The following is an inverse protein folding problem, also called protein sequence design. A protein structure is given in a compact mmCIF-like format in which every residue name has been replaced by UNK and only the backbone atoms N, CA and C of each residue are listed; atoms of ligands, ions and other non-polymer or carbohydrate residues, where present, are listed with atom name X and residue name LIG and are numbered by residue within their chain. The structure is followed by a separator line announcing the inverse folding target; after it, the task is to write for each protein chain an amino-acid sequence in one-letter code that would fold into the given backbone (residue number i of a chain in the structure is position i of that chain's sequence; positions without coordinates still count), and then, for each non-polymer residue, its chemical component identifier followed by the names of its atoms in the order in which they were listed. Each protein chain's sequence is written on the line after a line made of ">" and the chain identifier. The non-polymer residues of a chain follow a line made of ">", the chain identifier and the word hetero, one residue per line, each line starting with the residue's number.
data_IF_493074760537
#
_entry.id   IF_493074760537
#
_cell.length_a   1.000
_cell.length_b   1.000
_cell.length_c   1.000
_cell.angle_alpha   90.00
_cell.angle_beta   90.00
_cell.angle_gamma   90.00
#
_symmetry.space_group_name_H-M   'P 1'
#
loop_
_entity.id
_entity.type
_entity.pdbx_description
1 polymer ?
#
# COMPACT_ATOMS: atom_id res chain seq x y z
N UNK A 1 -25.47 12.12 0.13
CA UNK A 1 -24.54 12.53 1.15
C UNK A 1 -24.73 11.75 2.45
N UNK A 2 -25.87 12.19 3.15
CA UNK A 2 -26.16 11.45 4.53
C UNK A 2 -26.04 9.81 4.58
N UNK A 3 -26.47 8.97 3.74
CA UNK A 3 -26.35 7.75 3.50
C UNK A 3 -24.85 7.03 3.26
N UNK A 4 -24.29 7.97 2.69
CA UNK A 4 -22.73 7.57 1.88
C UNK A 4 -21.36 7.92 2.95
N UNK A 5 -22.01 9.15 4.18
CA UNK A 5 -20.93 9.27 5.34
C UNK A 5 -21.65 8.08 5.87
N UNK A 6 -22.31 7.88 6.32
CA UNK A 6 -23.37 6.01 7.11
C UNK A 6 -22.16 5.09 6.04
N UNK A 7 -22.36 4.91 5.15
CA UNK A 7 -21.77 3.80 4.60
C UNK A 7 -20.38 4.12 4.55
N UNK A 8 -19.61 4.73 5.38
CA UNK A 8 -18.05 5.11 5.09
C UNK A 8 -17.84 4.96 6.62
N UNK A 9 -18.64 4.97 7.91
CA UNK A 9 -18.30 5.09 9.32
C UNK A 9 -19.19 3.37 9.17
N UNK A 10 -19.93 2.78 8.33
CA UNK A 10 -19.89 1.21 8.52
C UNK A 10 -18.42 0.49 7.97
N UNK A 11 -18.18 0.48 7.08
CA UNK A 11 -16.87 0.26 6.68
C UNK A 11 -15.58 0.96 7.42
N UNK A 12 -15.68 1.62 8.36
CA UNK A 12 -14.67 1.90 9.54
C UNK A 12 -14.64 1.63 10.49
N UNK A 13 -16.79 0.75 10.62
CA UNK A 13 -16.61 0.51 12.10
C UNK A 13 -16.54 -1.21 11.67
N UNK A 14 -16.47 -2.05 10.30
CA UNK A 14 -16.17 -3.43 10.49
C UNK A 14 -14.57 -3.19 10.24
N UNK A 15 -13.35 -2.52 9.64
CA UNK A 15 -12.48 -2.64 9.69
C UNK A 15 -12.18 -2.64 11.49
N UNK A 16 -12.68 -1.93 12.23
CA UNK A 16 -12.08 -1.45 13.76
C UNK A 16 -12.38 -3.07 14.48
N UNK A 17 -13.51 -3.70 13.65
CA UNK A 17 -14.57 -4.58 14.28
C UNK A 17 -12.87 -6.27 14.13
N UNK A 18 -13.03 -6.15 12.99
CA UNK A 18 -12.22 -7.13 11.98
C UNK A 18 -10.51 -7.54 13.02
N UNK A 19 -10.53 -5.99 13.43
CA UNK A 19 -8.59 -6.43 13.84
C UNK A 19 -8.46 -6.35 15.32
N UNK A 20 -9.79 -6.12 15.78
CA UNK A 20 -10.19 -6.29 17.08
C UNK A 20 -10.53 -7.54 18.05
N UNK A 21 -11.40 -8.15 17.25
CA UNK A 21 -11.14 -9.46 17.25
C UNK A 21 -10.10 -10.66 16.35
N UNK A 22 -8.83 -10.02 16.20
CA UNK A 22 -7.50 -10.65 15.90
C UNK A 22 -6.76 -10.01 16.86
N UNK A 23 -6.71 -9.62 18.10
CA UNK A 23 -5.78 -9.05 19.09
C UNK A 23 -4.68 -8.07 17.80
N UNK A 24 -5.10 -7.32 17.29
CA UNK A 24 -4.49 -6.09 16.50
C UNK A 24 -4.72 -5.31 17.79
N UNK A 25 -3.90 -4.08 17.62
CA UNK A 25 -3.96 -3.05 18.59
C UNK A 25 -3.97 -1.93 17.63
N UNK A 26 -5.06 -0.68 17.72
CA UNK A 26 -5.75 0.70 17.12
C UNK A 26 -3.94 1.07 17.59
N UNK A 27 -2.93 2.19 16.58
CA UNK A 27 -1.66 2.42 17.09
C UNK A 27 -2.29 3.92 16.20
N UNK A 28 -1.64 5.24 17.29
CA UNK A 28 -1.92 5.98 16.37
C UNK A 28 -0.13 7.04 16.31
N UNK A 29 0.15 7.24 15.30
CA UNK A 29 1.70 8.03 15.05
C UNK A 29 1.33 9.56 14.67
N UNK A 30 2.60 10.06 15.09
CA UNK A 30 2.67 11.75 14.29
C UNK A 30 2.13 12.02 13.27
N UNK A 31 1.12 12.97 13.37
CA UNK A 31 0.93 13.54 11.56
C UNK A 31 1.93 14.17 10.66
N UNK A 32 2.59 15.36 11.56
CA UNK A 32 3.69 16.19 11.15
C UNK A 32 4.80 15.47 11.86
N UNK A 33 5.51 15.24 11.01
CA UNK A 33 6.63 14.67 10.60
C UNK A 33 8.18 15.55 10.74
N UNK A 34 9.08 15.15 11.46
CA UNK A 34 10.66 15.84 10.56
C UNK A 34 11.17 15.49 9.50
N UNK A 35 10.76 14.37 9.39
CA UNK A 35 11.63 13.36 8.36
C UNK A 35 10.38 12.52 7.69
N UNK A 36 10.17 12.47 6.35
CA UNK A 36 9.36 11.87 5.91
C UNK A 36 9.78 10.56 5.16
N UNK A 37 8.96 9.78 5.11
CA UNK A 37 9.64 8.16 4.01
C UNK A 37 9.99 8.55 2.48
N UNK A 38 11.61 8.50 2.72
CA UNK A 38 12.30 9.03 1.10
C UNK A 38 11.89 7.67 0.64
N UNK A 39 11.10 8.47 -0.44
CA UNK A 39 10.49 7.66 -1.84
C UNK A 39 11.09 8.13 -3.15
N UNK A 40 10.90 7.73 -4.06
CA UNK A 40 11.16 8.37 -5.56
C UNK A 40 10.82 9.24 -5.98
N UNK A 41 9.35 8.46 -5.54
CA UNK A 41 8.01 9.37 -6.58
C UNK A 41 6.97 9.57 -5.79
N UNK A 42 7.11 9.77 -4.54
CA UNK A 42 6.31 10.52 -3.55
C UNK A 42 6.75 11.58 -2.88
N UNK A 43 5.92 12.56 -3.05
CA UNK A 43 6.52 14.10 -2.63
C UNK A 43 5.90 14.31 -1.57
N UNK A 44 6.20 14.76 -0.29
CA UNK A 44 5.70 15.00 1.02
C UNK A 44 5.03 16.37 1.15
N UNK A 45 3.87 16.54 1.46
CA UNK A 45 3.43 18.02 2.08
C UNK A 45 4.59 19.11 2.52
N UNK A 46 4.88 20.04 2.71
CA UNK A 46 5.85 20.69 3.58
C UNK A 46 4.49 21.62 4.51
N UNK A 47 5.39 22.08 5.86
CA UNK A 47 4.52 22.07 7.27
C UNK A 47 5.26 22.93 8.00
N UNK A 48 5.62 24.47 7.49
CA UNK A 48 6.83 24.83 8.30
C UNK A 48 7.90 24.38 7.96
N UNK A 49 8.89 23.83 9.07
CA UNK A 49 10.51 23.24 9.51
C UNK A 49 10.23 21.47 9.01
N UNK A 50 8.65 21.16 8.89
CA UNK A 50 8.07 19.94 9.20
C UNK A 50 7.50 19.27 7.79
N UNK A 51 7.20 18.08 7.56
CA UNK A 51 6.28 17.58 6.82
C UNK A 51 4.77 17.41 7.52
N UNK A 52 4.23 17.17 6.44
CA UNK A 52 2.65 15.82 6.84
C UNK A 52 3.05 14.70 5.95
N UNK A 53 3.08 13.40 6.87
CA UNK A 53 3.43 12.39 6.19
C UNK A 53 2.70 11.86 5.61
N UNK A 54 3.08 11.41 4.67
CA UNK A 54 3.11 10.38 3.72
C UNK A 54 2.81 9.02 3.46
N UNK A 55 2.94 8.19 4.64
CA UNK A 55 2.42 7.00 5.53
C UNK A 55 2.86 7.08 6.99
N UNK A 56 2.10 6.20 7.82
CA UNK A 56 2.55 5.97 9.26
C UNK A 56 4.02 5.31 9.56
N UNK A 57 4.66 4.51 8.21
CA UNK A 57 4.90 2.92 7.91
C UNK A 57 6.23 2.95 9.04
N UNK A 58 7.34 4.48 8.98
CA UNK A 58 8.14 4.22 10.00
C UNK A 58 7.92 4.33 11.14
N UNK A 59 7.00 4.69 11.37
CA UNK A 59 6.82 5.32 12.87
C UNK A 59 5.89 3.47 13.55
N UNK A 60 5.62 2.75 12.64
CA UNK A 60 4.89 2.14 12.77
C UNK A 60 5.78 0.60 12.85
N UNK A 61 7.12 0.58 12.31
CA UNK A 61 8.13 -0.11 12.20
C UNK A 61 8.76 -0.01 13.45
N UNK A 62 9.48 1.40 13.94
CA UNK A 62 9.46 1.80 15.33
C UNK A 62 8.85 1.01 16.35
N UNK A 63 7.62 0.57 16.33
CA UNK A 63 6.61 0.04 17.53
C UNK A 63 7.17 -1.10 17.16
N UNK A 64 7.16 -2.30 15.99
CA UNK A 64 7.25 -3.56 16.12
C UNK A 64 8.48 -3.86 16.63
N UNK A 65 9.44 -2.66 16.23
CA UNK A 65 10.90 -3.00 16.84
C UNK A 65 10.94 -2.44 18.44
N UNK A 66 10.27 -2.44 19.04
CA UNK A 66 9.82 -2.04 20.28
C UNK A 66 9.35 -2.95 21.03
N UNK A 67 8.64 -4.06 20.55
CA UNK A 67 7.97 -5.21 20.62
C UNK A 67 6.84 -5.32 20.86
N UNK A 68 6.05 -4.57 19.85
CA UNK A 68 4.48 -4.62 19.45
C UNK A 68 4.05 -5.74 18.31
N UNK A 69 3.41 -6.92 18.25
CA UNK A 69 3.46 -7.97 17.57
C UNK A 69 2.30 -7.83 16.30
N UNK A 70 1.47 -6.94 16.58
CA UNK A 70 0.07 -6.72 15.86
C UNK A 70 -0.67 -5.09 16.01
N UNK A 71 -0.05 -4.29 15.48
CA UNK A 71 -0.30 -2.99 15.28
C UNK A 71 -1.72 -2.43 14.01
N UNK A 72 -2.70 -1.88 14.15
CA UNK A 72 -3.45 -1.41 12.70
C UNK A 72 -3.53 0.16 13.32
N UNK A 73 -3.30 0.94 12.18
CA UNK A 73 -3.46 2.65 11.84
C UNK A 73 -4.29 2.59 10.88
N UNK A 74 -5.50 3.33 11.24
CA UNK A 74 -6.26 4.22 10.27
C UNK A 74 -7.00 5.75 10.17
N UNK A 75 -5.84 6.24 9.16
CA UNK A 75 -5.76 7.62 9.95
C UNK A 75 -5.36 8.40 8.53
N UNK A 76 -5.41 9.70 8.37
CA UNK A 76 -4.77 10.60 7.16
C UNK A 76 -3.35 10.77 6.80
N UNK A 77 -2.76 10.58 5.49
CA UNK A 77 -1.57 10.43 4.45
C UNK A 77 -1.52 12.04 3.71
N UNK A 78 -0.74 12.45 3.43
CA UNK A 78 -0.73 13.78 2.45
C UNK A 78 0.18 13.43 1.58
N UNK A 79 -0.02 13.67 0.05
CA UNK A 79 0.98 13.61 -0.86
C UNK A 79 0.39 14.87 -1.65
N UNK A 80 2.00 15.45 -2.05
CA UNK A 80 2.03 16.57 -2.74
C UNK A 80 1.18 16.57 -4.29
N UNK A 81 0.68 17.29 -5.14
CA UNK A 81 0.33 17.08 -6.68
C UNK A 81 -0.27 15.85 -6.43
N UNK A 82 -0.65 15.30 -6.01
CA UNK A 82 -1.97 13.89 -6.64
C UNK A 82 -2.78 14.44 -6.07
N UNK A 83 -3.73 14.76 -6.71
CA UNK A 83 -5.18 15.11 -6.96
C UNK A 83 -5.36 14.68 -8.91
N UNK A 84 -6.91 13.80 -8.60
CA UNK A 84 -7.95 13.32 -9.87
C UNK A 84 -8.61 12.89 -9.30
N UNK A 85 -9.27 11.57 -10.13
CA UNK A 85 -10.45 10.53 -9.77
C UNK A 85 -10.53 9.65 -8.95
N UNK A 86 -9.49 9.01 -8.96
CA UNK A 86 -8.86 8.74 -7.89
C UNK A 86 -7.29 8.77 -6.78
N UNK A 87 -7.29 10.16 -6.76
CA UNK A 87 -6.57 10.77 -6.12
C UNK A 87 -7.00 11.68 -5.06
N UNK A 88 -6.26 12.06 -4.13
CA UNK A 88 -7.21 13.61 -3.37
C UNK A 88 -5.22 13.46 -2.26
N UNK A 89 -4.81 15.13 -2.37
CA UNK A 89 -3.76 15.48 -1.33
C UNK A 89 -3.65 15.47 -0.14
N UNK A 90 -4.93 14.72 0.46
CA UNK A 90 -5.36 14.12 1.94
C UNK A 90 -6.32 13.07 1.25
N UNK A 91 -5.80 11.68 1.99
CA UNK A 91 -6.74 10.75 1.73
C UNK A 91 -6.31 9.56 3.03
N UNK A 92 -7.63 8.63 3.93
CA UNK A 92 -7.14 7.82 4.85
C UNK A 92 -6.39 6.94 3.81
N UNK A 93 -5.67 6.35 4.52
CA UNK A 93 -4.80 5.00 4.85
C UNK A 93 -5.00 4.24 6.25
N UNK A 94 -5.20 2.80 5.23
CA UNK A 94 -5.08 1.95 6.57
C UNK A 94 -3.70 1.08 6.47
N UNK A 95 -3.04 1.12 7.30
CA UNK A 95 -1.69 0.11 7.49
C UNK A 95 -2.12 -0.82 8.42
N UNK A 96 -1.46 -2.00 8.52
CA UNK A 96 -1.57 -2.74 9.56
C UNK A 96 0.38 -3.62 9.39
N UNK A 97 0.46 -4.19 10.90
CA UNK A 97 1.61 -4.86 10.82
C UNK A 97 1.56 -5.97 11.64
N UNK A 98 1.96 -6.77 10.85
CA UNK A 98 2.27 -8.37 12.19
C UNK A 98 3.71 -8.91 11.85
N UNK A 99 4.06 -9.29 13.49
CA UNK A 99 5.07 -10.79 13.82
C UNK A 99 5.00 -11.37 13.12
N UNK A 100 5.95 -12.22 13.08
CA UNK A 100 5.98 -13.94 12.40
C UNK A 100 5.03 -13.70 11.18
N UNK A 101 5.46 -13.36 10.26
CA UNK A 101 4.55 -13.23 8.96
C UNK A 101 5.55 -12.54 8.23
N UNK A 102 4.66 -13.08 6.91
CA UNK A 102 5.17 -13.04 5.37
C UNK A 102 4.56 -12.15 4.76
N UNK A 103 4.14 -12.08 3.67
CA UNK A 103 3.52 -10.88 2.69
C UNK A 103 2.43 -11.54 2.25
N UNK A 104 2.26 -13.39 2.42
CA UNK A 104 1.71 -14.19 1.75
C UNK A 104 0.42 -14.28 3.18
N UNK A 105 1.07 -14.15 4.26
CA UNK A 105 0.01 -14.08 5.64
C UNK A 105 -0.72 -12.82 5.46
N UNK A 106 0.05 -11.83 5.08
CA UNK A 106 -0.95 -10.05 5.01
C UNK A 106 -1.80 -10.45 3.43
N UNK A 107 -1.95 -11.79 2.79
CA UNK A 107 -2.74 -11.46 2.36
C UNK A 107 -3.60 -12.71 2.29
N UNK A 108 -3.78 -13.21 3.01
CA UNK A 108 -4.75 -13.94 3.63
C UNK A 108 -5.51 -12.87 4.37
N UNK A 109 -5.12 -11.81 5.52
CA UNK A 109 -5.94 -10.89 6.27
C UNK A 109 -6.69 -9.93 4.97
N UNK A 110 -5.61 -9.82 4.17
CA UNK A 110 -6.30 -8.81 3.21
C UNK A 110 -8.12 -9.29 2.76
N UNK A 111 -7.64 -10.66 1.90
CA UNK A 111 -8.94 -11.29 1.48
C UNK A 111 -9.78 -11.60 2.85
N UNK A 112 -9.41 -11.61 4.40
CA UNK A 112 -10.76 -11.86 5.05
C UNK A 112 -11.36 -10.69 5.20
N UNK A 113 -10.11 -9.49 5.64
CA UNK A 113 -10.87 -8.17 5.69
C UNK A 113 -11.84 -7.54 4.72
N UNK A 114 -11.40 -7.71 3.66
CA UNK A 114 -12.32 -7.49 2.51
C UNK A 114 -14.06 -8.18 2.40
N UNK A 115 -13.57 -9.60 2.42
CA UNK A 115 -14.94 -10.27 2.64
C UNK A 115 -15.80 -9.79 3.61
N UNK A 116 -14.96 -9.45 4.80
CA UNK A 116 -15.76 -8.82 6.25
C UNK A 116 -16.11 -8.00 5.40
N UNK A 117 -15.97 -7.02 5.68
CA UNK A 117 -16.11 -5.40 5.19
C UNK A 117 -17.29 -5.30 3.61
N UNK A 118 -17.43 -6.73 3.02
CA UNK A 118 -18.17 -6.56 1.80
C UNK A 118 -19.52 -7.14 2.22
N UNK A 119 -19.39 -8.27 3.06
CA UNK A 119 -20.14 -9.04 3.70
C UNK A 119 -21.28 -8.30 4.76
N UNK A 120 -20.89 -7.38 5.93
CA UNK A 120 -21.43 -6.58 6.95
C UNK A 120 -21.81 -5.08 6.15
N UNK A 121 -21.29 -4.97 5.22
CA UNK A 121 -21.73 -3.14 5.00
C UNK A 121 -22.33 -3.45 3.58
N UNK A 122 -22.27 -4.70 2.71
CA UNK A 122 -22.95 -4.55 1.27
C UNK A 122 -24.22 -5.91 1.67
N UNK A 123 -23.64 -7.05 2.34
CA UNK A 123 -24.75 -7.80 2.68
C UNK A 123 -24.23 -8.61 1.15
N UNK A 124 -23.33 -8.62 0.42
CA UNK A 124 -23.36 -9.56 -0.63
C UNK A 124 -21.70 -9.17 -0.91
N UNK A 125 -20.66 -10.05 -1.61
CA UNK A 125 -19.45 -10.28 -2.13
C UNK A 125 -19.38 -9.85 -3.13
N UNK A 126 -20.37 -10.03 -4.08
CA UNK A 126 -20.39 -9.70 -5.56
C UNK A 126 -20.81 -7.85 -5.46
N UNK A 127 -20.13 -7.28 -6.14
CA UNK A 127 -20.02 -5.92 -5.86
C UNK A 127 -21.20 -5.60 -7.53
N UNK A 128 -22.12 -4.55 -7.39
CA UNK A 128 -22.68 -4.22 -8.54
C UNK A 128 -21.60 -3.06 -9.17
N UNK A 129 -20.87 -2.73 -10.16
CA UNK A 129 -20.29 -1.99 -10.71
C UNK A 129 -21.53 -1.38 -11.88
N UNK A 130 -20.82 -0.28 -12.51
CA UNK A 130 -21.60 0.32 -13.67
C UNK A 130 -20.93 -0.75 -15.00
N UNK A 131 -19.98 -1.70 -15.37
CA UNK A 131 -19.38 -2.17 -16.22
C UNK A 131 -19.94 -3.58 -16.28
N UNK A 132 -19.03 -4.31 -15.10
CA UNK A 132 -19.51 -5.61 -14.63
C UNK A 132 -19.11 -6.17 -13.26
N UNK A 133 -20.30 -6.79 -12.72
CA UNK A 133 -20.08 -7.78 -11.64
C UNK A 133 -19.08 -7.54 -10.81
N UNK A 134 -18.17 -7.18 -9.77
CA UNK A 134 -16.90 -8.03 -9.35
C UNK A 134 -17.33 -8.97 -8.16
N UNK A 135 -16.70 -9.82 -8.11
CA UNK A 135 -17.05 -11.20 -7.34
C UNK A 135 -15.81 -11.12 -6.26
N UNK A 136 -15.88 -10.62 -5.24
CA UNK A 136 -14.87 -10.52 -4.12
C UNK A 136 -14.36 -11.42 -3.93
N UNK A 137 -14.88 -12.62 -3.80
CA UNK A 137 -14.52 -13.96 -3.25
C UNK A 137 -15.04 -15.10 -4.24
N UNK A 138 -14.00 -16.19 -4.09
CA UNK A 138 -13.04 -16.63 -3.42
C UNK A 138 -12.02 -16.22 -4.31
N UNK A 139 -12.04 -16.52 -5.80
CA UNK A 139 -11.25 -16.69 -6.73
C UNK A 139 -10.57 -15.36 -7.31
N UNK A 140 -9.36 -15.13 -6.42
CA UNK A 140 -8.78 -13.74 -6.30
C UNK A 140 -7.51 -14.51 -7.26
N UNK A 141 -7.10 -14.07 -8.53
CA UNK A 141 -6.15 -13.67 -9.63
C UNK A 141 -4.69 -13.54 -8.93
N UNK A 142 -3.62 -14.49 -8.99
CA UNK A 142 -3.13 -14.14 -8.51
C UNK A 142 -1.75 -14.14 -9.85
N UNK A 143 -1.04 -12.96 -10.53
CA UNK A 143 -0.25 -12.95 -11.53
C UNK A 143 0.79 -12.51 -10.98
N UNK A 144 1.48 -12.81 -11.63
CA UNK A 144 3.61 -12.84 -11.14
C UNK A 144 3.64 -11.05 -12.03
N UNK A 145 4.74 -10.33 -11.54
CA UNK A 145 5.08 -9.35 -12.76
C UNK A 145 5.67 -9.58 -13.70
N UNK A 146 6.52 -10.31 -13.61
CA UNK A 146 7.14 -10.95 -14.59
C UNK A 146 5.75 -11.27 -16.38
N UNK A 147 4.93 -12.16 -15.78
CA UNK A 147 3.99 -12.79 -16.83
C UNK A 147 2.95 -11.65 -17.14
N UNK A 148 2.34 -11.35 -16.26
CA UNK A 148 2.08 -9.73 -16.86
C UNK A 148 2.48 -8.86 -17.70
N UNK A 149 3.71 -8.64 -17.74
CA UNK A 149 4.61 -7.65 -18.57
C UNK A 149 4.62 -8.14 -20.01
N UNK A 150 5.43 -9.40 -19.90
CA UNK A 150 5.45 -10.19 -21.08
C UNK A 150 4.08 -10.89 -22.28
N UNK A 151 3.14 -10.54 -21.37
CA UNK A 151 1.26 -10.70 -21.81
C UNK A 151 0.82 -9.37 -22.41
N UNK A 152 1.03 -8.05 -21.87
CA UNK A 152 0.59 -6.95 -21.57
C UNK A 152 1.28 -6.14 -22.60
N UNK A 153 2.78 -5.91 -22.16
CA UNK A 153 3.71 -4.81 -22.76
C UNK A 153 4.58 -5.94 -23.36
N UNK A 154 4.70 -6.87 -23.51
CA UNK A 154 5.51 -7.22 -24.54
C UNK A 154 7.00 -7.79 -24.07
N UNK A 155 7.42 -7.35 -22.74
CA UNK A 155 9.20 -7.46 -22.60
C UNK A 155 9.10 -8.29 -21.04
N UNK A 156 10.24 -8.08 -20.55
CA UNK A 156 10.58 -9.36 -18.94
C UNK A 156 11.81 -7.94 -18.79
N UNK A 157 10.54 -7.42 -17.33
CA UNK A 157 11.06 -6.96 -16.92
C UNK A 157 12.04 -6.80 -15.33
N UNK A 158 12.30 -8.64 -15.72
CA UNK A 158 13.80 -8.92 -14.89
C UNK A 158 14.80 -9.05 -15.54
N UNK A 159 14.86 -8.79 -17.35
CA UNK A 159 15.95 -9.12 -17.98
C UNK A 159 16.56 -7.86 -18.77
N UNK A 160 15.55 -6.85 -18.94
CA UNK A 160 15.88 -5.38 -19.25
C UNK A 160 15.41 -4.60 -18.41
N UNK A 161 15.56 -4.83 -17.06
CA UNK A 161 15.31 -3.78 -16.54
C UNK A 161 15.47 -2.35 -16.37
N UNK A 162 14.78 -1.32 -16.43
CA UNK A 162 14.31 0.15 -16.78
C UNK A 162 13.28 0.66 -15.99
N UNK A 163 13.03 1.12 -14.59
CA UNK A 163 12.14 1.82 -14.20
C UNK A 163 11.26 2.70 -14.52
N UNK A 164 11.74 3.98 -15.41
CA UNK A 164 10.95 4.65 -16.41
C UNK A 164 9.97 4.05 -17.42
N UNK A 165 10.39 2.95 -17.93
CA UNK A 165 9.77 2.21 -18.60
C UNK A 165 8.58 1.02 -18.09
N UNK A 166 9.33 0.49 -16.63
CA UNK A 166 8.10 -0.19 -16.16
C UNK A 166 7.25 0.53 -15.09
N UNK A 167 7.43 2.07 -14.93
CA UNK A 167 6.18 2.21 -14.56
C UNK A 167 5.01 2.95 -15.31
N UNK A 168 5.91 3.69 -16.82
CA UNK A 168 4.76 3.77 -17.87
C UNK A 168 3.72 2.05 -18.35
N UNK A 169 4.81 1.45 -18.53
CA UNK A 169 4.07 0.41 -19.25
C UNK A 169 3.31 -0.52 -18.00
N UNK A 170 3.41 -0.54 -16.67
CA UNK A 170 2.77 -0.97 -15.70
C UNK A 170 1.43 -0.38 -16.03
N UNK A 171 1.39 1.11 -15.98
CA UNK A 171 -0.10 1.72 -15.72
C UNK A 171 -0.73 2.31 -17.25
N UNK A 172 0.02 2.05 -18.75
CA UNK A 172 -0.26 2.35 -19.60
C UNK A 172 -0.70 0.63 -20.08
N UNK A 173 -0.05 -0.61 -19.93
CA UNK A 173 -0.18 -1.50 -20.67
C UNK A 173 -0.80 -2.61 -20.00
N UNK A 174 0.20 -2.95 -18.76
CA UNK A 174 -0.10 -4.08 -17.99
C UNK A 174 -1.76 -3.58 -16.85
N UNK A 175 -1.69 -2.56 -16.24
CA UNK A 175 -3.07 -2.47 -15.37
C UNK A 175 -4.60 -2.60 -15.93
N UNK A 176 -4.62 -1.70 -17.14
CA UNK A 176 -5.82 -1.83 -18.05
C UNK A 176 -5.92 -3.61 -18.67
N UNK A 177 -4.88 -4.30 -18.83
CA UNK A 177 -5.20 -5.32 -19.15
C UNK A 177 -5.25 -6.58 -18.16
N UNK A 178 -5.51 -6.07 -16.91
CA UNK A 178 -6.02 -7.36 -15.57
C UNK A 178 -7.24 -7.57 -15.72
N UNK A 179 -7.61 -8.61 -15.39
CA UNK A 179 -9.29 -9.14 -15.37
C UNK A 179 -9.73 -8.27 -13.91
N UNK A 180 -11.27 -7.70 -14.10
CA UNK A 180 -11.74 -6.16 -13.76
C UNK A 180 -12.64 -6.66 -12.78
N UNK A 181 -13.16 -8.30 -13.62
CA UNK A 181 -14.46 -9.12 -12.44
C UNK A 181 -14.19 -10.04 -11.39
N UNK A 182 -12.96 -9.85 -11.01
CA UNK A 182 -12.43 -10.25 -9.70
C UNK A 182 -10.89 -9.50 -8.88
N UNK A 183 -10.84 -9.72 -7.57
CA UNK A 183 -9.53 -9.09 -7.83
C UNK A 183 -8.58 -9.66 -7.69
N UNK A 184 -7.32 -8.98 -8.44
CA UNK A 184 -6.06 -9.50 -9.29
C UNK A 184 -4.81 -9.11 -7.57
N UNK A 185 -3.64 -9.70 -7.88
CA UNK A 185 -2.63 -9.70 -7.06
C UNK A 185 -2.01 -10.41 -8.26
N UNK A 186 -0.62 -8.70 -7.90
CA UNK A 186 -0.05 -8.63 -8.61
C UNK A 186 1.39 -9.06 -7.93
N UNK A 187 2.40 -10.01 -7.97
CA UNK A 187 2.98 -10.60 -7.18
C UNK A 187 4.60 -10.82 -7.24
N UNK A 188 5.79 -10.98 -7.18
CA UNK A 188 6.62 -11.39 -7.10
C UNK A 188 7.40 -10.06 -7.94
N UNK A 189 7.34 -9.04 -7.27
CA UNK A 189 8.20 -7.06 -7.88
C UNK A 189 9.88 -7.69 -8.19
N UNK A 190 10.74 -7.18 -9.08
CA UNK A 190 11.85 -6.99 -9.35
C UNK A 190 12.29 -6.18 -7.71
N UNK A 191 13.26 -7.15 -8.04
CA UNK A 191 14.27 -6.53 -6.58
C UNK A 191 14.26 -5.10 -6.49
N UNK A 192 14.88 -4.79 -7.67
CA UNK A 192 15.27 -2.95 -7.72
C UNK A 192 13.72 -2.37 -7.39
N UNK A 193 12.48 -2.94 -8.08
CA UNK A 193 11.72 -2.46 -7.36
C UNK A 193 10.92 -2.70 -5.77
N UNK A 194 11.96 -3.14 -5.49
CA UNK A 194 11.58 -4.12 -3.75
C UNK A 194 10.93 -2.82 -2.47
N UNK A 195 11.26 -1.28 -3.05
CA UNK A 195 10.44 -0.61 -1.92
C UNK A 195 11.58 -0.96 -0.37
N UNK A 196 10.06 -1.15 0.68
CA UNK A 196 10.98 -1.84 1.31
C UNK A 196 10.80 -3.14 1.77
N UNK A 197 10.59 -4.12 1.05
CA UNK A 197 10.37 -5.69 1.11
C UNK A 197 11.95 -6.10 0.82
N UNK A 198 12.05 -7.34 1.72
CA UNK A 198 12.72 -8.30 1.45
C UNK A 198 12.91 -8.75 0.28
N UNK A 199 14.27 -9.47 0.10
CA UNK A 199 14.50 -9.98 -1.37
C UNK A 199 13.71 -11.86 -0.81
N UNK A 200 13.20 -12.54 -1.93
CA UNK A 200 12.65 -13.94 -1.46
C UNK A 200 13.64 -14.89 -1.44
N UNK A 201 13.61 -15.93 -0.55
CA UNK A 201 14.65 -16.82 -0.42
C UNK A 201 14.28 -17.26 -1.22
N UNK A 202 15.76 -17.94 -1.89
CA UNK A 202 15.93 -18.40 -3.08
C UNK A 202 15.84 -18.10 -3.85
N UNK A 203 14.96 -16.79 -4.45
CA UNK A 203 15.20 -15.85 -5.45
C UNK A 203 15.72 -14.13 -5.27
N UNK A 204 16.83 -14.06 -5.43
CA UNK A 204 16.77 -12.73 -4.62
C UNK A 204 16.89 -11.64 -5.46
N UNK A 205 16.78 -11.73 -7.15
CA UNK A 205 15.82 -10.96 -7.98
C UNK A 205 14.62 -10.71 -8.25
N UNK A 206 14.25 -11.60 -6.85
CA UNK A 206 12.25 -10.82 -6.49
C UNK A 206 12.23 -10.52 -5.32
N UNK A 207 11.20 -9.33 -5.35
CA UNK A 207 11.32 -9.10 -4.00
C UNK A 207 9.51 -9.66 -3.31
N UNK A 208 9.20 -9.85 -2.01
CA UNK A 208 8.41 -10.11 -1.38
C UNK A 208 7.44 -9.04 -1.38
N UNK A 209 7.05 -8.96 -2.35
CA UNK A 209 5.90 -7.59 -2.16
C UNK A 209 4.65 -8.40 -3.83
N UNK A 210 3.44 -8.03 -3.21
CA UNK A 210 1.93 -7.74 -4.10
C UNK A 210 1.50 -6.42 -4.12
N UNK A 211 0.67 -6.23 -4.90
CA UNK A 211 -0.18 -5.21 -5.17
C UNK A 211 -1.55 -5.75 -5.47
N UNK A 212 -2.56 -5.22 -4.73
CA UNK A 212 -3.96 -5.51 -5.11
C UNK A 212 -4.91 -4.66 -5.87
N UNK A 213 -5.41 -5.01 -7.07
CA UNK A 213 -6.01 -4.76 -7.54
C UNK A 213 -7.42 -4.83 -8.13
N UNK A 214 -8.56 -4.17 -7.66
CA UNK A 214 -9.65 -4.63 -7.53
C UNK A 214 -10.59 -3.53 -8.76
N UNK A 215 -11.25 -3.99 -9.68
CA UNK A 215 -12.07 -2.96 -10.78
C UNK A 215 -10.56 -2.81 -11.63
N UNK A 216 -9.62 -2.61 -11.38
CA UNK A 216 -8.97 -2.21 -12.39
C UNK A 216 -7.77 -0.53 -11.53
N UNK A 217 -8.24 -0.88 -10.04
CA UNK A 217 -7.94 0.35 -9.26
C UNK A 217 -6.72 -0.41 -8.33
N UNK A 218 -5.94 0.12 -8.31
CA UNK A 218 -4.64 -0.28 -7.18
C UNK A 218 -5.42 -0.06 -5.69
N UNK A 219 -5.53 -1.20 -4.86
CA UNK A 219 -6.22 -1.03 -3.50
C UNK A 219 -4.96 -0.86 -2.74
N UNK A 220 -4.16 -1.67 -2.49
CA UNK A 220 -3.22 -2.34 -1.66
C UNK A 220 -1.87 -2.98 -2.01
N UNK A 221 -0.93 -2.25 -0.96
CA UNK A 221 0.82 -2.60 -1.56
C UNK A 221 1.32 -3.21 -0.33
N UNK A 222 1.56 -4.40 -0.65
CA UNK A 222 2.30 -5.08 0.88
C UNK A 222 3.46 -5.83 0.55
N UNK A 223 4.16 -6.14 1.77
CA UNK A 223 5.71 -7.03 1.57
C UNK A 223 5.98 -7.27 3.50
N UNK A 224 6.57 -8.42 2.85
CA UNK A 224 7.60 -9.12 4.06
C UNK A 224 8.82 -7.75 4.36
N UNK A 225 8.83 -7.45 5.52
CA UNK A 225 9.92 -6.36 5.50
C UNK A 225 11.21 -6.71 5.61
N UNK A 226 11.96 -5.34 4.98
CA UNK A 226 13.04 -5.79 5.03
C UNK A 226 14.02 -5.32 6.13
N UNK A 227 14.61 -6.50 7.19
CA UNK A 227 15.30 -6.16 8.67
C UNK A 227 16.19 -5.91 8.64
N UNK A 228 17.06 -5.45 7.70
CA UNK A 228 18.62 -5.70 7.69
C UNK A 228 18.75 -3.59 6.75
N UNK A 229 19.30 -3.04 8.54
CA UNK A 229 19.38 -1.81 8.42
C UNK A 229 20.09 -1.15 7.57
N UNK A 230 21.73 -2.09 6.74
CA UNK A 230 22.75 -1.25 6.44
C UNK A 230 22.23 -1.28 4.60
N UNK A 231 21.66 -1.94 4.58
CA UNK A 231 20.65 -2.32 3.48
C UNK A 231 19.78 -0.94 3.48
N UNK A 232 19.19 -1.46 4.04
CA UNK A 232 17.79 0.02 3.65
C UNK A 232 18.21 1.35 3.86
N UNK A 233 19.17 1.68 4.66
CA UNK A 233 20.31 2.81 4.46
C UNK A 233 20.67 3.45 3.15
N UNK A 234 21.13 2.05 2.54
CA UNK A 234 21.68 1.87 1.12
C UNK A 234 21.08 2.67 -0.24
N UNK A 235 19.45 1.62 -0.08
CA UNK A 235 17.97 2.60 -0.52
C UNK A 235 17.41 3.63 -0.29
N UNK A 236 18.26 4.74 0.90
CA UNK A 236 17.51 5.42 0.96
C UNK A 236 18.74 6.77 0.68
N UNK A 237 20.01 6.02 0.56
CA UNK A 237 20.88 7.02 -0.14
C UNK A 237 20.64 7.47 -1.58
N UNK A 238 20.70 6.09 -2.11
CA UNK A 238 20.17 5.89 -4.02
C UNK A 238 18.95 6.68 -3.97
N UNK A 239 18.23 6.52 -3.50
CA UNK A 239 16.54 6.98 -3.57
C UNK A 239 16.86 9.18 -3.44
N UNK A 240 17.77 9.57 -2.56
CA UNK A 240 18.30 10.76 -2.17
C UNK A 240 19.20 10.93 -3.42
N UNK A 241 20.08 10.89 -3.87
CA UNK A 241 20.70 10.71 -4.76
C UNK A 241 19.86 11.16 -6.09
N UNK A 242 18.58 9.64 -6.38
CA UNK A 242 18.08 9.94 -7.82
C UNK A 242 16.70 11.40 -8.14
N UNK A 243 16.43 11.64 -6.23
CA UNK A 243 15.65 12.78 -6.11
C UNK A 243 16.30 13.85 -6.43
N UNK A 244 17.83 14.05 -6.15
CA UNK A 244 18.55 15.11 -6.20
C UNK A 244 18.74 15.37 -7.82
N UNK A 245 19.21 14.38 -8.87
CA UNK A 245 19.34 13.95 -9.85
C UNK A 245 18.08 14.67 -10.85
N UNK A 246 16.85 14.45 -10.13
CA UNK A 246 15.62 15.25 -10.96
C UNK A 246 15.09 16.39 -10.76
N UNK A 247 16.18 17.25 -9.48
CA UNK A 247 15.75 18.48 -8.71
C UNK A 247 14.41 18.89 -7.79
N UNK A 248 14.50 17.28 -7.44
CA UNK A 248 13.27 17.08 -6.68
C UNK A 248 13.63 17.77 -5.10
N UNK A 249 12.88 18.09 -4.32
CA UNK A 249 13.19 18.13 -2.57
C UNK A 249 13.82 17.11 -1.91
N UNK A 250 14.15 17.03 -1.21
CA UNK A 250 15.24 15.92 -0.47
C UNK A 250 14.82 16.37 0.81
N UNK A 251 14.94 15.39 1.30
CA UNK A 251 14.62 15.46 3.17
C UNK A 251 16.26 14.29 3.66
N UNK A 252 16.11 14.82 5.04
CA UNK A 252 17.21 14.26 5.70
C UNK A 252 16.86 12.77 6.09
N UNK A 253 17.14 11.41 6.85
CA UNK A 253 17.18 10.45 6.74
C UNK A 253 16.59 10.44 8.52
N UNK A 254 15.97 10.11 8.76
CA UNK A 254 15.37 9.08 10.40
C UNK A 254 16.08 8.39 10.77
N UNK A 255 17.45 8.86 11.21
CA UNK A 255 18.03 8.79 12.02
C UNK A 255 17.43 7.49 13.21
N UNK A 256 16.61 7.99 13.99
CA UNK A 256 15.97 7.18 15.26
C UNK A 256 15.01 6.15 14.47
N UNK A 257 14.61 5.91 13.03
CA UNK A 257 14.36 4.61 12.78
C UNK A 257 15.24 3.54 12.19
N UNK A 258 16.39 4.49 11.53
CA UNK A 258 17.26 3.19 11.17
C UNK A 258 17.86 2.72 12.75
N UNK A 259 18.22 3.79 13.54
CA UNK A 259 18.61 3.53 15.07
C UNK A 259 17.84 1.85 15.49
N UNK A 260 16.54 1.99 15.23
CA UNK A 260 15.59 1.32 15.61
C UNK A 260 15.35 0.07 14.97
N UNK A 261 15.87 0.00 13.40
CA UNK A 261 15.83 -1.32 12.84
C UNK A 261 17.14 -1.92 12.98
N UNK A 262 18.42 -1.05 13.30
CA UNK A 262 19.52 -1.90 13.70
C UNK A 262 19.14 -2.52 15.03
N UNK A 263 18.62 -2.00 16.52
CA UNK A 263 18.47 -2.66 17.41
C UNK A 263 17.48 -3.95 16.96
N UNK A 264 16.87 -3.90 16.25
CA UNK A 264 16.53 -5.55 15.63
C UNK A 264 14.99 -5.62 14.76
N UNK A 265 14.99 -5.43 13.70
CA UNK A 265 13.15 -5.38 13.81
C UNK A 265 13.13 -7.29 13.54
N UNK A 266 12.20 -7.62 14.14
CA UNK A 266 11.90 -9.15 13.72
C UNK A 266 11.24 -9.17 12.51
N UNK A 267 10.98 -10.52 12.11
CA UNK A 267 10.82 -11.11 10.82
C UNK A 267 9.03 -10.19 11.29
N UNK A 268 8.58 -9.78 10.63
CA UNK A 268 7.15 -8.95 10.07
C UNK A 268 6.81 -8.65 8.49
N UNK A 269 5.71 -8.67 8.37
CA UNK A 269 5.34 -7.87 7.19
C UNK A 269 4.15 -6.69 7.10
N UNK A 270 3.65 -6.43 6.04
CA UNK A 270 3.40 -5.14 6.36
C UNK A 270 2.43 -4.52 5.24
N UNK A 271 1.08 -3.76 5.25
CA UNK A 271 0.53 -3.74 3.84
C UNK A 271 0.03 -2.27 4.75
N UNK A 272 -0.42 -1.31 3.04
CA UNK A 272 -0.56 -0.25 2.88
C UNK A 272 -2.06 -0.28 2.30
N UNK A 273 -2.97 -0.14 2.39
CA UNK A 273 -4.41 -0.31 1.99
C UNK A 273 -5.48 1.37 1.67
N UNK A 274 -5.40 1.44 0.37
CA UNK A 274 -6.27 3.00 0.23
C UNK A 274 -7.52 3.01 0.50
N UNK A 275 -8.15 3.05 1.96
CA UNK A 275 -9.13 2.86 2.31
C UNK A 275 -10.35 3.72 1.40
N UNK A 276 -9.83 4.86 1.31
CA UNK A 276 -11.09 5.89 0.62
C UNK A 276 -11.39 4.91 -1.12
N UNK A 277 -9.83 4.25 -1.44
CA UNK A 277 -10.63 3.46 -2.65
C UNK A 277 -11.26 2.80 -2.83
N UNK A 278 -11.19 1.70 -1.29
CA UNK A 278 -11.97 0.66 -0.99
C UNK A 278 -13.59 1.29 -0.86
N UNK A 279 -14.00 1.98 -0.29
CA UNK A 279 -15.11 2.88 0.01
C UNK A 279 -15.94 3.10 -1.37
N UNK A 280 -14.85 3.99 -2.19
CA UNK A 280 -15.52 4.02 -3.15
C UNK A 280 -15.95 2.91 -3.94
N UNK A 281 -15.38 2.29 -4.37
CA UNK A 281 -15.51 0.82 -5.24
C UNK A 281 -16.86 0.03 -4.39
N UNK A 282 -16.69 -0.12 -3.51
CA UNK A 282 -18.15 -0.79 -2.65
C UNK A 282 -19.48 -0.05 -2.49
N UNK A 283 -19.25 1.30 -2.72
CA UNK A 283 -19.86 2.18 -2.96
C UNK A 283 -20.74 2.34 -4.21
N UNK A 284 -20.05 1.45 -5.27
CA UNK A 284 -20.22 1.31 -6.85
C UNK A 284 -20.30 3.03 -7.34
N UNK A 285 -18.82 3.82 -6.82
CA UNK A 285 -18.76 5.13 -7.33
C UNK A 285 -17.11 5.39 -8.27
N UNK A 286 -17.20 6.08 -9.23
CA UNK A 286 -16.11 6.31 -10.10
C UNK A 286 -15.57 7.53 -9.38
N UNK A 287 -15.72 8.00 -8.34
CA UNK A 287 -14.05 9.21 -8.40
C UNK A 287 -14.64 9.39 -6.68
N UNK A 288 -13.11 9.74 -6.15
CA UNK A 288 -13.25 9.91 -4.45
C UNK A 288 -13.94 10.57 -3.56
N UNK A 289 -14.24 11.93 -4.81
CA UNK A 289 -14.88 13.01 -4.50
C UNK A 289 -16.77 12.66 -4.34
N UNK A 290 -16.90 11.53 -4.33
CA UNK A 290 -18.10 11.35 -4.49
C UNK A 290 -18.42 10.37 -3.01
N UNK A 291 -17.45 10.40 -2.38
CA UNK A 291 -17.52 9.28 -0.99
C UNK A 291 -16.78 10.38 -0.18
N UNK A 292 -16.02 11.52 -0.88
CA UNK A 292 -14.98 11.91 0.39
C UNK A 292 -16.78 13.23 0.55
N UNK A 293 -16.82 13.79 1.90
CA UNK A 293 -17.40 15.04 2.23
C UNK A 293 -17.22 16.69 1.97
N UNK A 294 -15.70 16.63 1.70
CA UNK A 294 -14.97 17.81 1.16
C UNK A 294 -14.28 17.19 0.15
N UNK A 295 -14.07 17.58 -1.07
CA UNK A 295 -12.88 17.28 -1.87
C UNK A 295 -12.18 18.52 -2.51
#
# INVERSE_FOLDING_TARGET
>A
MKNLLKFRSDVFRAVRTFFDQRDFVEVHTPVRIPYPALEQYIDPEPSGDFFLRTSPEFHMKRMICAGLDRIYQLDPCFRQGELGRLHNPEFFMLEWYRTDADYIDILVDTKALISTIALEVCSDTRLKTRDEPIELMPDWELIKVRDAFIEHAGWNPFSEFDPDRFDMDLVMKVEPGLPRDKPVVLTDYPRELAALARAKPGNPDVAERWELYIGGIEIANAYSELANASELRKRFEYWRDKREEQGKAICDFDEEFITAMENGMPECAGIALGIDRLVMLLANRDTLADVMPFF
#
